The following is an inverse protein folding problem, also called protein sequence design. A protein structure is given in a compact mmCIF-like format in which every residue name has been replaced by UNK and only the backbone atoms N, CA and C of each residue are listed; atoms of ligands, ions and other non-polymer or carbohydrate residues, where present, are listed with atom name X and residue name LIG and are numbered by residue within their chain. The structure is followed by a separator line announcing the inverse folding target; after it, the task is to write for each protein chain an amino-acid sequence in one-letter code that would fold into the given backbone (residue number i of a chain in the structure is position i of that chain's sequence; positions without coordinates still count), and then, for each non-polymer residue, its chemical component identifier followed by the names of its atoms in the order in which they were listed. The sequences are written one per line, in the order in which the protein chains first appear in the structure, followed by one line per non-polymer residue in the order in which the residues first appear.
data_IF_065211924847
#
_entry.id   IF_065211924847
#
_cell.length_a   1.000
_cell.length_b   1.000
_cell.length_c   1.000
_cell.angle_alpha   90.00
_cell.angle_beta   90.00
_cell.angle_gamma   90.00
#
_symmetry.space_group_name_H-M   'P 1'
#
loop_
_entity.id
_entity.type
_entity.pdbx_description
1 polymer ?
#
# COMPACT_ATOMS: atom_id res chain seq x y z
N UNK A 1 5.06 -0.43 13.06
CA UNK A 1 4.48 -1.69 12.00
C UNK A 1 3.07 -0.55 11.13
N UNK A 2 2.55 0.27 11.55
CA UNK A 2 1.26 0.78 11.90
C UNK A 2 0.92 1.42 10.25
N UNK A 3 1.91 1.71 9.59
CA UNK A 3 1.41 1.93 7.75
C UNK A 3 1.25 0.56 7.45
N UNK A 4 1.41 -0.47 7.01
CA UNK A 4 1.50 -1.83 6.62
C UNK A 4 -0.20 -1.91 7.18
N UNK A 5 -0.12 -1.97 8.23
CA UNK A 5 -1.07 -2.68 9.13
C UNK A 5 -2.22 -1.41 8.49
N UNK A 6 -2.29 -0.67 8.64
CA UNK A 6 -3.28 0.32 7.72
C UNK A 6 -3.43 -0.06 6.05
N UNK A 7 -2.29 -0.28 5.60
CA UNK A 7 -2.43 -0.72 3.94
C UNK A 7 -3.08 -1.63 3.72
N UNK A 8 -3.01 -2.49 4.61
CA UNK A 8 -3.50 -3.84 4.63
C UNK A 8 -5.06 -4.09 5.06
N UNK A 9 -5.32 -3.17 6.20
CA UNK A 9 -6.77 -3.28 6.51
C UNK A 9 -7.46 -2.16 5.52
N UNK A 10 -6.90 -0.84 4.86
CA UNK A 10 -7.52 -0.42 3.40
C UNK A 10 -7.70 -1.40 2.30
N UNK A 11 -6.42 -2.65 1.81
CA UNK A 11 -6.64 -3.60 1.12
C UNK A 11 -8.09 -4.28 1.12
N UNK A 12 -7.80 -4.59 2.10
CA UNK A 12 -9.04 -5.73 2.53
C UNK A 12 -10.07 -4.99 2.39
N UNK A 13 -10.55 -3.79 2.78
CA UNK A 13 -12.01 -2.75 2.98
C UNK A 13 -12.08 -2.53 1.50
N UNK A 14 -11.62 -2.25 0.48
CA UNK A 14 -11.77 -1.91 -0.30
C UNK A 14 -11.60 -3.38 -1.55
N UNK A 15 -11.32 -4.12 -1.05
CA UNK A 15 -11.70 -5.90 -1.97
C UNK A 15 -12.74 -6.33 -1.66
N UNK A 16 -13.31 -5.67 -0.54
CA UNK A 16 -14.90 -6.24 0.07
C UNK A 16 -16.11 -5.80 -0.40
N UNK A 17 -15.86 -4.20 -1.39
CA UNK A 17 -16.88 -4.02 -2.00
C UNK A 17 -16.90 -4.19 -3.23
N UNK A 18 -15.96 -4.45 -4.01
CA UNK A 18 -15.79 -4.54 -5.25
C UNK A 18 -15.84 -5.95 -5.40
N UNK A 19 -16.65 -6.09 -6.99
CA UNK A 19 -16.93 -7.79 -6.84
C UNK A 19 -15.79 -8.32 -8.51
N UNK A 20 -15.06 -8.88 -8.09
CA UNK A 20 -13.82 -9.40 -8.35
C UNK A 20 -13.42 -11.20 -8.34
N UNK A 21 -13.01 -11.68 -9.05
CA UNK A 21 -12.75 -13.19 -8.93
C UNK A 21 -11.45 -12.95 -9.49
N UNK A 22 -10.19 -13.02 -8.50
CA UNK A 22 -8.52 -13.38 -8.65
C UNK A 22 -7.97 -12.69 -7.31
N UNK A 23 -7.27 -11.36 -7.66
CA UNK A 23 -6.38 -10.36 -6.76
C UNK A 23 -6.67 -9.04 -6.68
N UNK A 24 -6.97 -8.96 -5.95
CA UNK A 24 -6.87 -6.96 -5.38
C UNK A 24 -5.66 -6.55 -4.97
N UNK A 25 -4.60 -5.69 -5.77
CA UNK A 25 -3.30 -5.29 -5.28
C UNK A 25 -3.46 -3.98 -4.88
N UNK A 26 -2.81 -3.44 -3.60
CA UNK A 26 -3.28 -2.11 -3.34
C UNK A 26 -1.58 -2.10 -3.12
N UNK A 27 -0.92 -1.00 -3.82
CA UNK A 27 0.38 -0.41 -3.80
C UNK A 27 0.50 1.13 -3.67
N UNK A 28 1.20 1.43 -2.81
CA UNK A 28 1.86 3.03 -2.43
C UNK A 28 3.21 2.78 -2.74
N UNK A 29 4.10 3.99 -3.73
CA UNK A 29 4.92 3.87 -3.72
C UNK A 29 5.63 5.35 -4.34
N UNK A 30 6.96 5.52 -3.27
CA UNK A 30 7.50 6.62 -2.88
C UNK A 30 8.44 6.99 -2.62
N UNK A 31 8.97 8.33 -2.29
CA UNK A 31 10.59 8.62 -1.88
C UNK A 31 10.95 9.17 -1.33
N UNK A 32 9.76 8.83 -0.27
CA UNK A 32 10.15 8.40 1.78
C UNK A 32 11.23 7.50 2.14
N UNK A 33 11.33 7.39 3.43
CA UNK A 33 12.03 6.02 3.57
C UNK A 33 11.05 5.00 3.51
N UNK A 34 10.59 4.40 3.18
CA UNK A 34 9.41 4.02 3.20
C UNK A 34 9.41 4.08 1.50
N UNK A 35 9.69 3.06 0.84
CA UNK A 35 9.96 3.29 -1.16
C UNK A 35 9.14 2.53 -1.05
N UNK A 36 8.08 2.05 -0.86
CA UNK A 36 6.77 0.87 -1.35
C UNK A 36 6.41 0.05 -0.26
N UNK A 37 5.02 0.25 -0.03
CA UNK A 37 4.10 -0.18 0.85
C UNK A 37 2.79 -1.35 0.17
N UNK A 38 3.07 -2.75 0.03
CA UNK A 38 1.83 -3.36 -0.54
C UNK A 38 1.33 -4.26 -0.36
N UNK A 39 0.10 -4.45 -0.44
CA UNK A 39 -1.01 -5.22 0.36
C UNK A 39 -1.93 -6.00 -0.59
N UNK A 40 -1.85 -7.82 -1.05
CA UNK A 40 -2.89 -7.88 -2.29
C UNK A 40 -3.98 -9.07 -1.25
N UNK A 41 -5.19 -8.74 -1.72
CA UNK A 41 -6.06 -9.42 -1.49
C UNK A 41 -6.99 -10.34 -2.26
N UNK A 42 -7.10 -11.88 -2.15
CA UNK A 42 -7.31 -12.72 -2.85
C UNK A 42 -9.11 -12.67 -2.77
N UNK A 43 -9.76 -12.87 -3.99
CA UNK A 43 -11.25 -13.02 -3.87
C UNK A 43 -11.53 -14.20 -2.91
N UNK A 44 -10.59 -14.96 -2.23
CA UNK A 44 -10.77 -16.11 -1.39
C UNK A 44 -10.89 -15.60 0.26
N UNK A 45 -10.23 -14.46 0.45
CA UNK A 45 -9.93 -13.79 1.49
C UNK A 45 -8.83 -13.78 1.97
N UNK A 46 -7.47 -14.83 1.31
CA UNK A 46 -6.02 -14.77 1.34
C UNK A 46 -5.75 -13.66 1.65
N UNK A 47 -4.83 -13.24 2.33
CA UNK A 47 -3.86 -11.75 2.39
C UNK A 47 -2.42 -11.79 2.60
N UNK A 48 -2.03 -11.08 1.27
CA UNK A 48 0.00 -10.76 1.91
C UNK A 48 0.43 -9.42 1.66
N UNK A 49 1.07 -9.32 2.43
CA UNK A 49 1.59 -7.72 2.47
C UNK A 49 2.91 -7.24 2.77
N UNK A 50 3.44 -6.51 2.36
CA UNK A 50 5.04 -6.40 2.05
C UNK A 50 5.58 -5.21 1.73
N UNK A 51 6.45 -4.55 2.76
CA UNK A 51 7.22 -2.96 2.80
C UNK A 51 8.49 -3.45 2.13
N UNK A 52 8.90 -2.25 1.88
CA UNK A 52 10.77 -1.87 1.50
C UNK A 52 11.39 -0.35 2.17
N UNK A 53 11.59 -0.66 2.94
CA UNK A 53 12.06 0.85 3.76
C UNK A 53 13.59 0.26 3.96
N UNK A 54 14.05 2.16 3.70
CA UNK A 54 15.64 2.12 4.24
C UNK A 54 15.57 2.42 6.06
N UNK A 55 16.66 1.92 6.61
CA UNK A 55 16.78 1.26 7.84
C UNK A 55 16.92 2.73 8.30
N UNK A 56 18.02 3.26 7.81
CA UNK A 56 19.06 4.53 8.79
C UNK A 56 17.71 5.37 8.47
N UNK A 57 16.88 5.50 7.50
CA UNK A 57 16.30 6.71 7.19
C UNK A 57 15.12 7.04 8.12
N UNK A 58 14.28 5.46 8.06
CA UNK A 58 13.69 5.22 8.97
C UNK A 58 13.60 5.22 10.46
N UNK A 59 14.56 5.27 10.72
CA UNK A 59 15.29 5.27 12.37
C UNK A 59 15.55 6.72 12.57
N UNK A 60 15.41 7.86 11.77
CA UNK A 60 15.89 9.00 12.04
C UNK A 60 15.03 9.80 11.84
N UNK A 61 13.83 9.02 11.19
CA UNK A 61 12.30 9.62 11.66
C UNK A 61 12.20 8.99 13.06
N UNK A 62 12.05 8.09 13.47
CA UNK A 62 11.62 7.83 15.16
C UNK A 62 12.53 8.48 15.81
N UNK A 63 13.62 8.67 15.79
CA UNK A 63 15.13 9.55 17.31
C UNK A 63 14.12 10.71 16.66
N UNK A 64 13.62 11.54 15.62
CA UNK A 64 12.71 12.95 15.64
C UNK A 64 11.51 12.98 16.77
N UNK A 65 11.10 11.74 17.59
CA UNK A 65 10.06 11.57 18.37
C UNK A 65 8.65 11.57 17.54
N UNK A 66 8.59 11.12 15.96
CA UNK A 66 7.73 10.73 15.35
C UNK A 66 7.05 9.62 15.54
N UNK A 67 6.36 9.07 16.78
CA UNK A 67 5.94 7.88 16.80
C UNK A 67 4.33 8.42 16.16
N UNK A 68 3.95 7.55 15.17
CA UNK A 68 2.25 8.31 14.55
C UNK A 68 3.37 9.02 13.75
N UNK A 69 4.14 8.99 13.14
CA UNK A 69 4.99 9.92 11.62
C UNK A 69 3.93 9.83 10.62
N UNK A 70 3.08 11.74 10.23
CA UNK A 70 2.30 11.21 8.94
C UNK A 70 3.15 10.54 7.78
N UNK A 71 1.81 10.11 6.86
CA UNK A 71 2.13 9.66 5.99
C UNK A 71 3.27 10.53 5.02
N UNK A 72 3.70 11.80 5.28
CA UNK A 72 3.84 11.97 4.29
C UNK A 72 5.54 12.05 4.70
N UNK A 73 6.19 12.14 5.68
CA UNK A 73 7.13 11.56 6.67
C UNK A 73 7.94 10.38 6.24
N UNK A 74 6.77 9.49 6.23
CA UNK A 74 7.36 8.11 5.49
C UNK A 74 7.21 7.52 4.42
N UNK A 75 6.30 8.29 3.44
CA UNK A 75 6.16 7.75 2.25
C UNK A 75 6.76 8.58 1.31
N UNK A 76 7.06 9.90 2.07
CA UNK A 76 7.41 11.08 1.03
C UNK A 76 6.30 11.68 -0.46
N UNK A 77 6.82 11.95 -1.74
CA UNK A 77 5.63 11.85 -2.55
C UNK A 77 5.80 10.93 -3.62
N UNK A 78 5.16 10.64 -4.13
CA UNK A 78 4.79 9.40 -4.93
C UNK A 78 3.08 9.06 -5.44
N UNK A 79 3.11 8.04 -5.64
CA UNK A 79 1.64 7.50 -5.99
C UNK A 79 0.86 6.31 -5.35
N UNK A 80 -0.66 6.54 -5.30
CA UNK A 80 -0.85 4.93 -5.01
C UNK A 80 -1.64 4.44 -6.45
N UNK A 81 -1.75 3.01 -6.55
CA UNK A 81 -2.10 2.16 -7.48
C UNK A 81 -2.97 1.32 -6.95
N UNK A 82 -4.19 0.81 -7.16
CA UNK A 82 -4.91 -0.05 -7.14
C UNK A 82 -4.89 -0.67 -8.48
N UNK A 83 -4.91 -2.52 -8.53
CA UNK A 83 -5.08 -3.24 -9.25
C UNK A 83 -6.00 -4.49 -9.15
N UNK A 84 -6.87 -4.61 -9.66
CA UNK A 84 -7.58 -5.96 -10.01
C UNK A 84 -6.96 -6.80 -11.14
N UNK A 85 -6.59 -7.81 -10.81
CA UNK A 85 -6.30 -9.02 -12.11
C UNK A 85 -7.14 -10.39 -11.56
N UNK A 86 -7.67 -10.72 -12.60
CA UNK A 86 -8.89 -11.91 -12.58
C UNK A 86 -8.11 -12.57 -13.56
N UNK A 87 -7.16 -13.18 -13.82
CA UNK A 87 -6.77 -13.84 -14.08
C UNK A 87 -6.56 -14.12 -15.83
N UNK A 88 -6.21 -15.41 -16.69
CA UNK A 88 -6.09 -15.58 -17.94
C UNK A 88 -7.75 -14.97 -18.48
N UNK A 89 -7.20 -14.35 -19.74
CA UNK A 89 -8.22 -13.89 -20.54
C UNK A 89 -8.98 -12.65 -19.66
N UNK A 90 -8.52 -11.84 -18.99
CA UNK A 90 -9.07 -10.66 -18.39
C UNK A 90 -8.46 -9.63 -18.34
N UNK A 91 -8.87 -8.42 -18.55
CA UNK A 91 -7.91 -6.98 -18.89
C UNK A 91 -7.79 -7.03 -17.60
N UNK A 92 -6.36 -6.32 -17.28
CA UNK A 92 -6.14 -6.18 -15.93
C UNK A 92 -6.30 -4.40 -16.27
N UNK A 93 -7.11 -4.64 -14.92
CA UNK A 93 -7.74 -3.23 -14.28
C UNK A 93 -6.62 -2.22 -13.51
N UNK A 94 -6.84 -1.47 -14.14
CA UNK A 94 -5.17 -0.76 -12.72
C UNK A 94 -5.99 0.92 -12.71
N UNK A 95 -5.91 1.28 -11.53
CA UNK A 95 -6.04 2.97 -11.18
C UNK A 95 -4.76 3.64 -10.42
N UNK A 96 -4.68 4.34 -10.97
CA UNK A 96 -3.53 5.45 -10.13
C UNK A 96 -3.81 6.64 -9.75
N UNK A 97 -3.33 7.30 -8.46
CA UNK A 97 -3.63 8.68 -8.42
C UNK A 97 -2.12 9.29 -7.74
N UNK A 98 -2.28 10.45 -7.74
CA UNK A 98 -1.17 11.01 -6.97
C UNK A 98 -1.16 10.57 -5.65
N UNK A 99 -0.50 10.81 -4.58
CA UNK A 99 -0.39 10.55 -3.24
C UNK A 99 -0.55 11.78 -2.37
N UNK A 100 -1.90 12.78 -2.87
CA UNK A 100 -2.28 13.84 -2.27
C UNK A 100 -3.12 13.73 -1.09
N UNK A 101 -2.71 14.19 0.02
CA UNK A 101 -3.70 14.26 1.39
C UNK A 101 -2.77 13.55 2.29
N UNK A 102 -1.62 13.09 2.18
CA UNK A 102 -0.97 12.62 3.45
C UNK A 102 -0.38 13.98 4.47
#
# INVERSE_FOLDING_TARGET
ADLLSQVVVLAATLSSVLKFDGVFTLQVQGDGPVGLVMADVTSAGGVRSYARFDADRLAAVDAAGAQGAPVPALLGSGYLAFTVDQGPDTDRYQGITELVGA
#
